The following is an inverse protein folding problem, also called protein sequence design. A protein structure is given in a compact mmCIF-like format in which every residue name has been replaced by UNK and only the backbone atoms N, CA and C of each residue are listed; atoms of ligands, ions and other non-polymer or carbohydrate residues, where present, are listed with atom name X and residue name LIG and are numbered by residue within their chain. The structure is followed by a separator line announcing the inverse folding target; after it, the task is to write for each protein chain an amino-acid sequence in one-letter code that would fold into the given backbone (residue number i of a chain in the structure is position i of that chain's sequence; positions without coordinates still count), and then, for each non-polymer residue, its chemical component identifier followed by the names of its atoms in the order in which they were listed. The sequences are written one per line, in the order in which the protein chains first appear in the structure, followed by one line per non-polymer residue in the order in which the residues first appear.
data_IF_982758046876
#
_entry.id   IF_982758046876
#
_cell.length_a   1.000
_cell.length_b   1.000
_cell.length_c   1.000
_cell.angle_alpha   90.00
_cell.angle_beta   90.00
_cell.angle_gamma   90.00
#
_symmetry.space_group_name_H-M   'P 1'
#
loop_
_entity.id
_entity.type
_entity.pdbx_description
1 polymer ?
#
# COMPACT_ATOMS: atom_id res chain seq x y z
N UNK A 1 -21.44 -28.80 -6.52
CA UNK A 1 -20.55 -27.71 -5.59
C UNK A 1 -21.55 -26.70 -5.14
N UNK A 2 -21.06 -26.14 -3.86
CA UNK A 2 -22.11 -25.24 -3.37
C UNK A 2 -21.93 -24.22 -4.10
N UNK A 3 -23.24 -24.04 -3.81
CA UNK A 3 -23.91 -22.89 -4.51
C UNK A 3 -23.78 -21.80 -4.13
N UNK A 4 -23.77 -22.16 -1.95
CA UNK A 4 -24.27 -20.79 -1.32
C UNK A 4 -22.95 -20.37 -1.12
N UNK A 5 -22.23 -19.53 -1.76
CA UNK A 5 -21.25 -18.07 -1.01
C UNK A 5 -22.47 -17.20 -0.41
N UNK A 6 -21.84 -17.48 0.92
CA UNK A 6 -22.73 -16.67 2.03
C UNK A 6 -22.32 -14.71 1.52
N UNK A 7 -23.26 -14.29 2.14
CA UNK A 7 -22.84 -12.75 1.46
C UNK A 7 -21.48 -12.18 2.46
N UNK A 8 -20.78 -11.78 2.17
CA UNK A 8 -19.66 -11.57 2.94
C UNK A 8 -18.17 -12.70 2.36
N UNK A 9 -18.46 -13.89 1.81
CA UNK A 9 -17.99 -14.95 1.60
C UNK A 9 -16.85 -14.55 0.13
N UNK A 10 -17.00 -13.24 -0.15
CA UNK A 10 -16.62 -13.15 -1.75
C UNK A 10 -14.86 -12.26 -1.36
N UNK A 11 -13.99 -13.02 -1.95
CA UNK A 11 -12.84 -12.79 -2.24
C UNK A 11 -12.76 -11.39 -2.36
N UNK A 12 -11.72 -10.37 -1.41
CA UNK A 12 -11.29 -9.13 -1.55
C UNK A 12 -10.12 -8.79 -1.85
N UNK A 13 -9.64 -7.86 -2.43
CA UNK A 13 -8.40 -7.33 -2.81
C UNK A 13 -8.27 -5.94 -2.82
N UNK A 14 -7.16 -5.66 -2.37
CA UNK A 14 -6.74 -4.38 -2.00
C UNK A 14 -5.05 -4.35 -2.71
N UNK A 15 -5.77 -3.51 -3.60
CA UNK A 15 -4.61 -2.82 -4.41
C UNK A 15 -4.06 -1.67 -4.11
N UNK A 16 -2.75 -2.15 -3.52
CA UNK A 16 -1.58 -0.83 -2.77
C UNK A 16 -0.36 -0.90 -3.48
N UNK A 17 -0.40 0.48 -3.78
CA UNK A 17 0.93 1.25 -3.63
C UNK A 17 2.06 1.61 -2.96
N UNK A 18 3.37 1.45 -3.05
CA UNK A 18 4.45 1.45 -2.23
C UNK A 18 4.68 3.28 -3.37
N UNK A 19 4.57 4.25 -2.74
CA UNK A 19 4.46 5.50 -3.23
C UNK A 19 5.26 6.60 -3.52
N UNK A 20 5.93 6.64 -4.29
CA UNK A 20 6.97 8.13 -4.26
C UNK A 20 6.74 8.71 -5.55
N UNK A 21 6.08 9.98 -5.19
CA UNK A 21 4.89 10.47 -6.26
C UNK A 21 5.84 10.74 -7.60
N UNK A 22 5.46 10.56 -8.27
CA UNK A 22 5.91 11.08 -9.82
C UNK A 22 5.11 10.98 -11.18
N UNK A 23 5.95 11.03 -12.35
CA UNK A 23 5.05 11.16 -13.25
C UNK A 23 4.14 9.92 -13.85
N UNK A 24 4.51 8.73 -12.83
CA UNK A 24 3.97 7.54 -12.91
C UNK A 24 2.92 7.40 -12.60
N UNK A 25 2.23 8.01 -11.20
CA UNK A 25 1.60 8.04 -10.11
C UNK A 25 0.13 8.54 -10.61
N UNK A 26 0.29 9.79 -11.68
CA UNK A 26 -0.93 10.32 -12.54
C UNK A 26 -1.69 9.37 -12.78
N UNK A 27 -0.76 8.73 -14.16
CA UNK A 27 -1.38 7.49 -15.29
C UNK A 27 -1.84 6.42 -14.22
N UNK A 28 -1.29 6.07 -13.35
CA UNK A 28 -2.10 5.20 -12.12
C UNK A 28 -3.62 5.49 -11.68
N UNK A 29 -3.35 6.45 -11.84
CA UNK A 29 -4.95 7.38 -10.94
C UNK A 29 -5.64 7.34 -12.16
N UNK A 30 -5.72 7.99 -12.79
CA UNK A 30 -6.18 7.90 -14.26
C UNK A 30 -6.65 6.47 -14.73
N UNK A 31 -6.00 5.37 -15.04
CA UNK A 31 -6.87 4.08 -14.89
C UNK A 31 -7.21 3.58 -13.66
N UNK A 32 -7.40 3.91 -12.88
CA UNK A 32 -8.11 3.76 -11.73
C UNK A 32 -9.14 4.23 -11.50
N UNK A 33 -9.81 5.50 -11.73
CA UNK A 33 -10.52 6.29 -12.46
C UNK A 33 -11.11 5.52 -13.47
N UNK A 34 -10.85 5.82 -14.73
CA UNK A 34 -11.08 4.57 -15.67
C UNK A 34 -11.90 3.48 -15.35
N UNK A 35 -11.46 2.73 -14.31
CA UNK A 35 -11.52 1.24 -13.83
C UNK A 35 -13.09 1.79 -12.83
N UNK A 36 -13.11 2.36 -12.47
CA UNK A 36 -13.80 2.73 -11.45
C UNK A 36 -14.02 2.10 -9.80
N UNK A 37 -12.21 1.72 -9.87
CA UNK A 37 -12.23 1.29 -8.16
C UNK A 37 -11.23 2.15 -7.63
N UNK A 38 -11.05 1.72 -6.39
CA UNK A 38 -10.26 2.48 -5.47
C UNK A 38 -9.25 1.72 -4.79
N UNK A 39 -8.34 2.30 -4.51
CA UNK A 39 -6.83 1.77 -4.01
C UNK A 39 -6.46 2.37 -2.45
N UNK A 40 -5.14 1.57 -2.02
CA UNK A 40 -4.49 2.54 -1.16
C UNK A 40 -2.98 2.61 -1.71
N UNK A 41 -2.64 4.02 -1.32
CA UNK A 41 -1.29 4.67 -1.50
C UNK A 41 -0.33 4.73 -0.10
N UNK A 42 0.39 3.73 0.34
CA UNK A 42 1.38 4.28 1.15
C UNK A 42 2.73 5.09 0.48
N UNK A 43 2.52 6.67 1.00
CA UNK A 43 2.93 7.30 0.41
C UNK A 43 4.55 7.87 1.29
N UNK A 44 5.74 8.15 0.54
CA UNK A 44 6.77 8.94 0.97
C UNK A 44 6.49 10.28 0.25
N UNK A 45 6.64 11.59 1.43
CA UNK A 45 7.31 13.03 1.47
C UNK A 45 8.09 13.32 -0.01
N UNK A 46 7.48 14.21 -0.46
CA UNK A 46 8.10 14.93 -1.70
C UNK A 46 7.96 16.38 -1.14
N UNK A 47 9.09 16.85 -1.11
CA UNK A 47 9.20 18.27 -0.25
C UNK A 47 9.12 19.39 -1.64
N UNK A 48 9.66 18.74 -2.89
CA UNK A 48 10.02 19.82 -3.70
C UNK A 48 8.73 20.58 -4.68
N UNK A 49 7.66 20.11 -3.69
CA UNK A 49 6.29 20.54 -4.16
C UNK A 49 5.42 20.01 -5.41
N UNK A 50 6.70 19.80 -6.54
CA UNK A 50 6.27 19.29 -7.77
C UNK A 50 4.82 18.43 -7.82
N UNK A 51 4.42 17.57 -6.27
CA UNK A 51 3.58 16.79 -6.85
C UNK A 51 2.81 17.04 -6.34
N UNK A 52 2.69 17.82 -5.15
CA UNK A 52 1.64 18.13 -3.89
C UNK A 52 -0.14 17.84 -4.78
N UNK A 53 0.04 18.32 -6.11
CA UNK A 53 -1.29 17.90 -6.37
C UNK A 53 -1.56 16.39 -6.73
N UNK A 54 -1.00 15.77 -6.73
CA UNK A 54 -0.96 14.30 -6.72
C UNK A 54 -1.48 13.58 -5.78
N UNK A 55 -0.94 14.27 -4.35
CA UNK A 55 -1.13 14.12 -2.74
C UNK A 55 -2.81 14.36 -2.56
N UNK A 56 -3.28 15.61 -2.82
CA UNK A 56 -4.36 15.83 -2.79
C UNK A 56 -5.26 15.33 -4.06
N UNK A 57 -4.81 15.08 -4.77
CA UNK A 57 -5.65 13.89 -5.86
C UNK A 57 -6.09 12.27 -5.22
N UNK A 58 -5.10 12.03 -5.01
CA UNK A 58 -5.15 10.40 -4.15
C UNK A 58 -6.44 10.65 -2.96
N UNK A 59 -6.66 11.83 -2.28
CA UNK A 59 -7.49 11.85 -1.66
C UNK A 59 -9.00 11.92 -2.00
N UNK A 60 -9.12 13.35 -2.95
CA UNK A 60 -9.84 13.64 -4.00
C UNK A 60 -10.46 12.58 -5.13
N UNK A 61 -9.94 11.63 -5.46
CA UNK A 61 -10.68 10.27 -6.19
C UNK A 61 -10.98 9.29 -5.14
N UNK A 62 -11.06 9.63 -3.82
CA UNK A 62 -11.27 8.15 -2.99
C UNK A 62 -10.73 7.35 -2.12
N UNK A 63 -9.13 7.23 -2.66
CA UNK A 63 -8.22 6.50 -2.57
C UNK A 63 -8.08 6.79 -0.91
N UNK A 64 -7.79 5.43 -0.37
CA UNK A 64 -6.88 5.45 1.26
C UNK A 64 -5.60 6.46 0.63
N UNK A 65 -5.45 7.05 1.50
CA UNK A 65 -3.64 7.34 1.31
C UNK A 65 -3.25 7.02 3.01
N UNK A 66 -1.94 6.81 3.11
CA UNK A 66 -1.73 5.83 4.02
C UNK A 66 0.12 6.07 4.07
N UNK A 67 0.65 5.91 5.04
CA UNK A 67 2.21 6.71 5.54
C UNK A 67 3.42 5.53 5.20
N UNK A 68 4.01 6.16 4.44
CA UNK A 68 4.87 4.59 4.29
C UNK A 68 6.09 5.78 4.78
N UNK A 69 6.99 6.97 4.74
CA UNK A 69 8.31 7.27 5.38
C UNK A 69 8.40 8.44 4.86
N UNK A 70 8.76 9.44 5.68
CA UNK A 70 9.03 10.33 5.34
C UNK A 70 10.81 10.77 4.56
N UNK A 71 11.85 10.43 5.17
CA UNK A 71 12.27 10.24 4.32
C UNK A 71 13.08 9.23 3.05
N UNK A 72 12.82 8.13 3.54
CA UNK A 72 12.62 7.25 2.01
C UNK A 72 14.46 6.88 2.59
N UNK A 73 14.96 6.58 3.85
CA UNK A 73 16.06 6.17 4.04
C UNK A 73 16.17 5.32 4.81
N UNK A 74 15.92 3.94 4.60
CA UNK A 74 16.04 2.66 5.22
C UNK A 74 16.87 3.07 6.53
N UNK A 75 18.52 3.06 6.53
CA UNK A 75 19.13 2.88 7.46
C UNK A 75 18.73 4.12 8.34
N UNK A 76 18.04 5.21 8.00
CA UNK A 76 18.07 6.22 9.27
C UNK A 76 16.92 6.16 9.70
N UNK A 77 15.64 5.44 9.51
CA UNK A 77 14.36 5.43 10.16
C UNK A 77 14.48 4.26 11.22
N UNK A 78 15.19 3.40 10.20
CA UNK A 78 15.67 2.35 11.56
C UNK A 78 16.95 2.31 12.47
N UNK A 79 17.23 2.96 12.44
CA UNK A 79 18.72 3.71 12.82
C UNK A 79 18.43 3.54 14.76
N UNK A 80 17.42 3.78 14.71
CA UNK A 80 16.91 3.75 16.54
C UNK A 80 15.14 3.99 16.62
N UNK A 81 14.46 3.91 17.99
CA UNK A 81 13.04 4.18 18.06
C UNK A 81 12.79 5.57 17.93
N UNK A 82 13.76 6.51 18.16
CA UNK A 82 13.87 7.76 18.30
C UNK A 82 13.44 8.15 16.69
N UNK A 83 14.39 7.78 15.97
CA UNK A 83 14.56 7.78 14.47
C UNK A 83 13.48 7.18 13.62
N UNK A 84 13.05 6.02 14.09
CA UNK A 84 11.88 5.65 13.49
C UNK A 84 10.48 6.45 13.98
N UNK A 85 10.01 7.32 15.31
CA UNK A 85 9.11 7.89 15.86
C UNK A 85 9.46 9.34 15.26
N UNK A 86 10.10 9.82 14.80
CA UNK A 86 10.71 10.74 14.03
C UNK A 86 10.02 10.96 12.46
N UNK A 87 10.63 9.90 11.99
CA UNK A 87 10.32 9.82 10.65
C UNK A 87 8.56 10.11 10.61
N UNK A 88 7.90 9.02 11.59
CA UNK A 88 6.55 8.92 11.58
C UNK A 88 6.04 10.10 11.60
N UNK A 89 6.05 10.73 12.45
CA UNK A 89 5.37 12.35 13.13
C UNK A 89 5.73 12.89 11.41
N UNK A 90 6.95 13.47 11.03
CA UNK A 90 7.41 13.68 9.89
C UNK A 90 6.17 13.52 8.69
N UNK A 91 5.96 12.39 8.57
CA UNK A 91 5.23 11.95 7.36
C UNK A 91 3.66 12.26 7.94
N UNK A 92 3.36 11.96 8.87
CA UNK A 92 2.11 12.04 9.42
C UNK A 92 1.35 13.75 9.22
N UNK A 93 2.37 14.35 9.71
CA UNK A 93 2.32 16.09 10.09
C UNK A 93 2.33 16.53 8.06
N UNK A 94 3.26 15.99 7.24
CA UNK A 94 3.23 16.22 5.79
C UNK A 94 2.42 15.54 5.45
N UNK A 95 1.42 14.77 5.26
CA UNK A 95 0.20 14.61 5.01
C UNK A 95 -0.80 14.75 5.23
N UNK A 96 -0.96 15.68 6.29
CA UNK A 96 -2.20 16.12 6.99
C UNK A 96 -1.49 17.75 7.00
N UNK A 97 -0.78 18.44 6.53
CA UNK A 97 -0.77 19.82 6.17
C UNK A 97 -0.90 19.59 4.56
N UNK A 98 -0.60 18.73 3.56
CA UNK A 98 -1.07 18.89 2.36
C UNK A 98 -2.69 18.70 1.78
N UNK A 99 -3.15 17.22 2.92
CA UNK A 99 -4.60 16.83 2.71
C UNK A 99 -5.69 17.08 3.31
N UNK A 100 -5.78 17.73 4.59
CA UNK A 100 -6.20 18.05 5.67
C UNK A 100 -7.13 16.58 6.25
N UNK A 101 -6.16 15.13 5.81
CA UNK A 101 -6.51 13.79 6.46
C UNK A 101 -5.15 13.52 7.61
N UNK A 102 -5.20 13.19 8.87
CA UNK A 102 -4.65 12.74 9.65
C UNK A 102 -4.88 11.31 9.48
N UNK A 103 -3.53 10.77 8.88
CA UNK A 103 -3.42 9.13 8.41
C UNK A 103 -3.25 8.60 9.95
N UNK A 104 -3.85 7.48 9.69
CA UNK A 104 -3.68 6.04 10.40
C UNK A 104 -3.64 4.62 10.09
N UNK A 105 -3.00 4.57 9.10
CA UNK A 105 -2.56 3.77 7.93
C UNK A 105 -1.08 3.85 7.57
N UNK A 106 -0.31 2.58 7.82
CA UNK A 106 0.87 2.57 7.58
C UNK A 106 1.80 0.98 6.89
N UNK A 107 2.59 1.51 6.42
CA UNK A 107 3.46 0.36 6.30
C UNK A 107 4.91 0.52 6.44
N UNK A 108 5.44 -0.45 7.09
CA UNK A 108 6.67 -0.36 7.69
C UNK A 108 7.67 -0.97 5.70
N UNK A 109 8.89 -0.15 5.52
CA UNK A 109 9.20 -0.07 4.65
C UNK A 109 10.32 -1.29 4.71
N UNK A 110 9.98 -2.20 3.64
CA UNK A 110 10.49 -3.37 3.45
C UNK A 110 9.78 -4.60 4.38
N UNK A 111 8.74 -4.35 5.05
CA UNK A 111 7.71 -4.67 5.57
C UNK A 111 7.94 -5.20 7.36
N UNK A 112 7.03 -5.63 7.65
CA UNK A 112 7.61 -5.52 8.94
C UNK A 112 8.64 -6.74 9.96
N UNK A 113 8.69 -7.64 8.78
CA UNK A 113 9.66 -8.51 8.91
C UNK A 113 10.98 -8.24 8.11
N UNK A 114 11.26 -7.23 8.11
CA UNK A 114 12.38 -6.97 7.08
C UNK A 114 14.05 -7.35 7.89
N UNK A 115 15.10 -7.14 7.71
CA UNK A 115 16.21 -7.62 8.13
C UNK A 115 17.23 -6.04 8.55
N UNK A 116 16.90 -5.17 7.83
CA UNK A 116 17.37 -4.02 7.98
C UNK A 116 17.48 -3.38 9.13
N UNK A 117 16.65 -3.08 9.63
CA UNK A 117 16.63 -2.30 11.05
C UNK A 117 17.52 -3.37 12.04
N UNK A 118 17.96 -1.87 12.83
CA UNK A 118 19.21 -2.22 13.79
C UNK A 118 18.28 -2.39 14.84
N UNK A 119 16.92 -1.66 15.09
CA UNK A 119 16.09 -1.94 16.39
C UNK A 119 15.04 -3.15 16.07
N UNK A 120 14.47 -4.01 17.10
CA UNK A 120 13.82 -4.90 17.25
C UNK A 120 12.59 -4.39 16.36
N UNK A 121 12.11 -5.00 15.77
CA UNK A 121 10.55 -4.96 14.98
C UNK A 121 9.41 -4.86 15.86
N UNK A 122 9.77 -5.70 16.96
CA UNK A 122 8.62 -5.62 18.31
C UNK A 122 8.47 -4.29 18.74
N UNK A 123 9.37 -3.67 19.11
CA UNK A 123 9.71 -2.61 19.65
C UNK A 123 8.73 -1.42 19.09
N UNK A 124 9.06 -1.40 17.43
CA UNK A 124 8.13 -0.73 16.50
C UNK A 124 6.72 -0.88 16.24
N UNK A 125 6.21 -2.09 16.55
CA UNK A 125 5.05 -1.98 16.33
C UNK A 125 4.40 -1.90 17.58
N UNK A 126 5.08 -1.81 18.94
CA UNK A 126 4.91 -1.06 19.99
C UNK A 126 4.44 0.01 19.85
N UNK A 127 5.13 0.70 19.10
CA UNK A 127 4.99 2.32 18.98
C UNK A 127 3.63 2.87 18.04
N UNK A 128 3.14 2.06 17.39
CA UNK A 128 2.22 2.04 16.42
C UNK A 128 0.93 1.75 17.20
N UNK A 129 1.15 0.94 17.55
CA UNK A 129 0.00 0.09 18.86
C UNK A 129 -0.17 1.43 19.25
N UNK A 130 0.88 2.31 20.37
CA UNK A 130 0.49 2.86 21.10
C UNK A 130 -0.23 4.67 20.42
N UNK A 131 0.20 4.72 19.68
CA UNK A 131 -0.72 5.82 19.05
C UNK A 131 -1.76 5.65 17.71
N UNK A 132 -2.52 4.19 17.95
CA UNK A 132 -3.57 3.59 17.42
C UNK A 132 -3.41 3.69 16.03
N UNK A 133 -2.28 3.33 15.22
CA UNK A 133 -1.69 3.14 13.73
C UNK A 133 -1.68 1.93 13.67
N UNK A 134 -2.86 1.43 12.59
CA UNK A 134 -2.51 0.07 12.03
C UNK A 134 -1.72 -0.07 10.97
N UNK A 135 -0.72 -1.14 10.36
CA UNK A 135 0.46 -1.44 9.86
C UNK A 135 -0.29 -2.44 8.87
N UNK A 136 0.01 -2.40 7.55
CA UNK A 136 -0.15 -3.39 6.44
C UNK A 136 1.01 -3.99 5.85
N UNK A 137 1.39 -5.25 5.99
CA UNK A 137 2.38 -5.89 5.07
C UNK A 137 1.50 -6.19 3.56
N UNK A 138 1.86 -7.24 2.92
CA UNK A 138 1.23 -7.37 1.69
C UNK A 138 1.30 -9.04 1.42
N UNK A 139 0.93 -9.87 1.25
CA UNK A 139 0.61 -11.24 1.12
C UNK A 139 0.40 -11.95 -0.75
N UNK A 140 0.35 -10.73 -1.48
CA UNK A 140 0.49 -10.62 -3.04
C UNK A 140 1.55 -10.12 -3.76
N UNK A 141 2.67 -10.34 -4.35
CA UNK A 141 3.86 -9.59 -4.77
C UNK A 141 3.61 -9.01 -6.12
N UNK A 142 2.85 -8.40 -6.53
CA UNK A 142 2.81 -8.14 -8.38
C UNK A 142 4.59 -8.44 -9.23
N UNK A 143 5.43 -8.80 -8.28
CA UNK A 143 6.76 -8.41 -9.04
C UNK A 143 6.77 -6.99 -10.25
N UNK A 144 6.57 -6.60 -9.97
CA UNK A 144 6.76 -4.86 -10.87
C UNK A 144 8.08 -4.64 -10.72
N UNK A 145 8.77 -4.66 -9.85
CA UNK A 145 10.12 -4.47 -9.36
C UNK A 145 10.91 -4.91 -10.34
N UNK A 146 10.82 -6.14 -10.71
CA UNK A 146 11.76 -7.47 -11.31
C UNK A 146 12.03 -6.89 -12.53
N UNK A 147 13.13 -6.85 -13.38
CA UNK A 147 13.85 -6.02 -14.21
C UNK A 147 13.05 -7.01 -15.17
N UNK A 148 12.28 -6.45 -16.53
CA UNK A 148 12.01 -6.99 -17.52
C UNK A 148 10.29 -7.77 -17.37
N UNK A 149 9.63 -7.00 -16.35
CA UNK A 149 8.40 -7.22 -15.89
C UNK A 149 7.37 -6.64 -16.72
N UNK A 150 6.88 -7.58 -17.92
CA UNK A 150 5.71 -7.67 -18.77
C UNK A 150 4.08 -7.01 -18.01
N UNK A 151 3.40 -6.40 -18.54
CA UNK A 151 2.08 -6.60 -18.00
C UNK A 151 1.34 -7.79 -17.50
N UNK A 152 1.71 -8.23 -18.71
CA UNK A 152 1.15 -10.04 -18.31
C UNK A 152 1.74 -10.74 -16.89
N UNK A 153 2.93 -10.46 -17.15
CA UNK A 153 3.43 -11.39 -15.73
C UNK A 153 3.09 -10.43 -14.24
N UNK A 154 2.92 -8.92 -14.53
CA UNK A 154 1.92 -8.32 -13.48
C UNK A 154 0.43 -8.88 -13.12
N UNK A 155 -0.24 -9.27 -14.40
CA UNK A 155 -1.27 -9.72 -14.29
C UNK A 155 -1.33 -11.22 -13.83
N UNK A 156 -0.52 -11.44 -14.09
CA UNK A 156 -0.63 -13.43 -13.77
C UNK A 156 0.13 -13.53 -12.33
N UNK A 157 0.81 -13.09 -11.78
CA UNK A 157 1.41 -12.95 -10.54
C UNK A 157 0.42 -12.23 -9.48
N UNK A 158 -0.65 -11.64 -9.64
CA UNK A 158 -1.67 -10.79 -9.01
C UNK A 158 -2.83 -11.68 -8.92
N UNK A 159 -3.01 -12.66 -10.10
CA UNK A 159 -4.40 -13.56 -10.36
C UNK A 159 -4.31 -14.65 -9.80
N UNK A 160 -2.59 -15.20 -9.77
CA UNK A 160 -2.44 -16.26 -9.35
C UNK A 160 -2.28 -16.04 -7.34
N UNK A 161 -2.07 -15.52 -7.01
CA UNK A 161 -1.53 -14.68 -5.55
C UNK A 161 -2.63 -14.86 -5.01
N UNK A 162 -3.98 -13.93 -5.53
CA UNK A 162 -5.32 -13.60 -4.96
C UNK A 162 -6.32 -15.06 -5.05
N UNK A 163 -6.11 -16.10 -5.71
CA UNK A 163 -6.72 -17.12 -5.66
C UNK A 163 -6.28 -17.87 -4.78
N UNK A 164 -5.25 -17.84 -4.06
CA UNK A 164 -5.13 -18.88 -2.33
C UNK A 164 -5.29 -17.84 -1.28
N UNK A 165 -6.00 -16.77 -1.35
CA UNK A 165 -6.70 -15.88 -0.27
C UNK A 165 -8.00 -15.50 -0.06
N UNK A 166 -9.37 -15.10 1.24
CA UNK A 166 -9.88 -14.63 0.91
C UNK A 166 -9.89 -12.71 1.24
N UNK A 167 -8.75 -12.49 1.73
CA UNK A 167 -8.20 -11.40 1.73
C UNK A 167 -6.92 -11.03 0.76
N UNK A 168 -6.55 -10.70 0.17
CA UNK A 168 -5.15 -10.06 -0.63
C UNK A 168 -4.92 -8.88 -0.57
N UNK A 169 -3.95 -8.42 -0.09
CA UNK A 169 -3.41 -7.17 -0.14
C UNK A 169 -2.25 -7.28 -1.42
N UNK A 170 -1.94 -6.62 -1.95
CA UNK A 170 -1.20 -6.78 -3.44
C UNK A 170 -0.48 -5.43 -3.39
N UNK A 171 0.81 -5.71 -3.07
CA UNK A 171 2.24 -5.09 -3.72
C UNK A 171 2.50 -4.75 -5.12
N UNK A 172 2.04 -3.37 -5.36
CA UNK A 172 2.39 -2.43 -6.63
C UNK A 172 3.64 -1.18 -6.22
N UNK A 173 4.16 -0.90 -6.94
CA UNK A 173 5.03 0.63 -7.11
C UNK A 173 4.64 1.32 -8.49
N UNK A 174 4.95 2.86 -8.02
CA UNK A 174 4.72 4.00 -9.08
C UNK A 174 5.84 4.62 -9.61
N UNK A 175 7.27 3.73 -9.08
CA UNK A 175 8.55 3.98 -9.58
C UNK A 175 8.01 4.92 -11.09
N UNK A 176 9.18 5.63 -10.70
CA UNK A 176 9.28 6.75 -11.98
C UNK A 176 9.86 5.95 -13.30
N UNK A 177 10.74 4.97 -12.63
CA UNK A 177 11.27 4.29 -13.58
C UNK A 177 10.49 3.10 -14.76
N UNK A 178 9.16 3.16 -14.38
CA UNK A 178 8.58 1.94 -14.28
C UNK A 178 7.09 2.46 -14.90
N UNK A 179 6.79 2.19 -16.45
CA UNK A 179 5.56 2.59 -16.65
C UNK A 179 4.88 1.55 -16.51
N UNK A 180 5.27 0.03 -16.96
CA UNK A 180 4.60 -1.16 -16.96
C UNK A 180 3.30 -1.55 -15.73
N UNK A 181 3.19 -0.71 -14.76
CA UNK A 181 2.69 -0.88 -13.83
C UNK A 181 1.11 -0.37 -13.65
N UNK A 182 1.62 1.10 -14.31
CA UNK A 182 0.48 1.78 -14.69
C UNK A 182 -0.10 1.06 -16.09
N UNK A 183 0.21 0.74 -17.04
CA UNK A 183 -0.20 0.28 -18.35
C UNK A 183 -1.23 -1.18 -17.64
N UNK A 184 -0.41 -1.84 -16.33
CA UNK A 184 -0.84 -3.34 -15.70
C UNK A 184 -2.37 -2.80 -15.12
N UNK A 185 -3.30 -2.18 -14.81
CA UNK A 185 -3.94 -1.51 -14.36
C UNK A 185 -5.30 -2.03 -14.70
N UNK A 186 -5.37 -1.34 -16.01
CA UNK A 186 -6.85 -1.91 -16.59
C UNK A 186 -6.94 -3.46 -16.61
N UNK A 187 -6.04 -4.02 -17.48
CA UNK A 187 -6.23 -5.78 -18.28
C UNK A 187 -5.91 -6.25 -16.43
N UNK A 188 -5.34 -5.45 -15.04
CA UNK A 188 -5.41 -6.21 -13.67
C UNK A 188 -6.65 -6.17 -13.57
N UNK A 189 -7.09 -5.23 -13.40
CA UNK A 189 -8.66 -4.72 -12.54
C UNK A 189 -9.66 -5.88 -13.29
N UNK A 190 -9.98 -5.63 -14.59
CA UNK A 190 -10.62 -6.81 -15.32
C UNK A 190 -10.33 -8.34 -14.48
N UNK A 191 -8.97 -8.74 -14.87
CA UNK A 191 -9.00 -10.13 -14.35
C UNK A 191 -9.22 -10.25 -12.96
N UNK A 192 -9.50 -9.22 -12.09
CA UNK A 192 -9.25 -9.89 -10.74
C UNK A 192 -11.29 -9.54 -10.54
N UNK A 193 -11.41 -8.44 -11.32
CA UNK A 193 -12.80 -9.19 -11.48
C UNK A 193 -13.42 -10.24 -12.02
N UNK A 194 -12.88 -10.65 -12.99
CA UNK A 194 -13.12 -11.81 -13.55
C UNK A 194 -13.42 -13.37 -12.89
N UNK A 195 -12.26 -13.21 -11.88
CA UNK A 195 -12.86 -14.09 -11.23
C UNK A 195 -13.31 -13.98 -9.69
N UNK A 196 -13.93 -12.68 -9.79
CA UNK A 196 -15.06 -12.31 -8.86
C UNK A 196 -15.31 -11.96 -7.86
N UNK A 197 -13.90 -11.33 -7.57
CA UNK A 197 -13.14 -10.90 -6.34
C UNK A 197 -13.88 -8.90 -6.27
N UNK A 198 -13.91 -8.71 -4.85
CA UNK A 198 -13.79 -7.38 -4.76
C UNK A 198 -12.50 -6.42 -4.69
N UNK A 199 -12.37 -5.24 -5.22
CA UNK A 199 -11.51 -4.52 -5.03
C UNK A 199 -11.90 -3.35 -4.21
N UNK A 200 -10.86 -3.14 -3.29
CA UNK A 200 -11.33 -2.13 -2.21
C UNK A 200 -10.12 -1.23 -1.37
N UNK A 201 -10.56 0.22 -1.47
CA UNK A 201 -9.34 0.55 -0.58
C UNK A 201 -9.52 0.17 1.08
N UNK A 202 -7.91 0.25 1.78
CA UNK A 202 -8.33 -0.26 3.02
C UNK A 202 -8.64 0.96 3.85
N UNK A 203 -9.38 0.16 5.05
CA UNK A 203 -10.10 1.27 6.06
C UNK A 203 -9.83 0.48 7.42
N UNK A 204 -9.98 0.75 8.37
CA UNK A 204 -9.98 0.90 9.95
C UNK A 204 -10.68 -0.86 10.32
N UNK A 205 -11.23 -1.38 9.56
CA UNK A 205 -12.21 -2.37 9.05
C UNK A 205 -11.55 -3.60 8.73
N UNK A 206 -10.67 -3.05 7.72
CA UNK A 206 -9.70 -4.26 7.00
C UNK A 206 -9.10 -5.33 7.33
N UNK A 207 -9.33 -6.59 6.88
CA UNK A 207 -8.10 -7.46 7.44
C UNK A 207 -6.88 -7.53 7.64
N UNK A 208 -6.15 -7.69 8.81
CA UNK A 208 -4.83 -7.43 8.55
C UNK A 208 -4.04 -8.02 8.28
N UNK A 209 -3.40 -7.66 7.04
CA UNK A 209 -2.30 -8.68 6.61
C UNK A 209 -0.62 -8.13 7.23
N UNK A 210 -0.24 -9.09 7.84
CA UNK A 210 0.59 -8.80 8.84
C UNK A 210 1.91 -9.90 9.00
N UNK A 211 2.85 -9.75 8.75
CA UNK A 211 4.05 -10.86 9.14
C UNK A 211 4.16 -11.01 10.86
N UNK A 212 4.19 -9.54 11.23
CA UNK A 212 4.39 -9.52 12.77
C UNK A 212 2.69 -9.45 13.12
N UNK A 213 1.77 -9.86 13.78
CA UNK A 213 0.77 -9.88 13.94
C UNK A 213 0.76 -8.66 15.41
N UNK A 214 0.14 -7.69 14.99
CA UNK A 214 -0.21 -6.65 15.79
C UNK A 214 -0.38 -6.85 17.20
N UNK A 215 -1.64 -7.76 17.54
CA UNK A 215 -2.30 -8.14 18.45
C UNK A 215 -1.45 -8.84 19.12
N UNK A 216 -0.37 -9.82 18.62
CA UNK A 216 0.35 -10.21 19.69
C UNK A 216 1.21 -9.73 20.25
N UNK A 217 1.80 -8.56 19.86
CA UNK A 217 2.81 -7.28 20.82
C UNK A 217 1.99 -6.37 21.65
N UNK A 218 2.44 -6.50 23.07
CA UNK A 218 1.46 -5.97 23.95
C UNK A 218 1.47 -4.24 23.92
#
# INVERSE_FOLDING_TARGET
GDVYKRQGDTRKVYLTFDCIPGDNTGAILDALANCGVKATFFVTADTSGKYDDVYKRIVQDGHTIAMASYSNSYSKIYESTEAFTDDLTQISDYITNLTGIAPDIYRFPGGSMNQISNVDMVELVKILNSKHITYFDWNVNSGDTADNCSVDDIVNNVTSGIAKYDNSVVLLHDDSNRSTTAEAIEPLVESIKAQGAEILPIDNNTYKVQYIKSDTVG
#
